data_IF_218436673324
#
_entry.id   IF_218436673324
#
_cell.length_a   1.000
_cell.length_b   1.000
_cell.length_c   1.000
_cell.angle_alpha   90.00
_cell.angle_beta   90.00
_cell.angle_gamma   90.00
#
_symmetry.space_group_name_H-M   'P 1'
#
loop_
_entity.id
_entity.type
_entity.pdbx_description
1 polymer ?
#
# COMPACT_ATOMS: atom_id res chain seq x y z
N UNK A 1 -26.97 20.88 4.83
CA UNK A 1 -28.60 20.44 5.46
C UNK A 1 -28.58 19.81 4.13
N UNK A 2 -28.93 18.82 4.13
CA UNK A 2 -29.58 17.94 5.32
C UNK A 2 -30.26 16.25 4.80
N UNK A 3 -30.03 15.03 5.29
CA UNK A 3 -29.95 13.76 5.35
C UNK A 3 -30.94 13.04 3.93
N UNK A 4 -30.45 12.33 3.40
CA UNK A 4 -30.71 10.86 3.94
C UNK A 4 -31.88 9.83 3.48
N UNK A 5 -32.26 8.96 2.73
CA UNK A 5 -32.73 8.04 2.97
C UNK A 5 -33.51 7.32 1.75
N UNK A 6 -33.40 6.14 1.84
CA UNK A 6 -33.75 5.27 0.68
C UNK A 6 -34.87 4.50 1.19
N UNK A 7 -35.97 4.04 0.61
CA UNK A 7 -37.55 3.07 0.77
C UNK A 7 -38.03 2.40 -0.21
N UNK A 8 -37.89 1.50 -1.12
CA UNK A 8 -38.66 0.12 -0.92
C UNK A 8 -40.07 0.19 -1.16
N UNK A 9 -40.39 -0.36 -2.09
CA UNK A 9 -41.69 -0.47 -2.71
C UNK A 9 -42.56 -1.86 -2.11
N UNK A 10 -43.91 -1.31 -1.58
CA UNK A 10 -45.23 -1.43 -1.50
C UNK A 10 -45.47 -3.38 -1.91
N UNK A 11 -45.90 -4.12 -1.07
CA UNK A 11 -46.36 -5.29 -1.31
C UNK A 11 -47.72 -5.05 -0.80
N UNK A 12 -48.70 -4.89 -1.49
CA UNK A 12 -50.49 -5.32 -0.53
C UNK A 12 -50.64 -6.50 -0.98
N UNK A 13 -51.75 -7.06 0.29
CA UNK A 13 -52.50 -8.43 0.63
C UNK A 13 -53.88 -8.05 0.02
N UNK A 14 -54.30 -9.08 -0.33
CA UNK A 14 -56.39 -9.78 -0.34
C UNK A 14 -56.23 -10.81 0.22
N UNK A 15 -56.80 -11.01 1.21
CA UNK A 15 -57.51 -12.70 2.10
C UNK A 15 -58.86 -12.71 0.85
N UNK A 16 -59.22 -13.52 0.56
CA UNK A 16 -60.89 -13.99 0.88
C UNK A 16 -60.82 -15.57 1.02
N UNK A 17 -61.69 -15.69 2.13
CA UNK A 17 -62.99 -17.07 3.03
C UNK A 17 -63.31 -17.94 2.39
N UNK A 18 -63.16 -18.64 3.04
CA UNK A 18 -63.83 -20.31 3.61
C UNK A 18 -64.92 -20.51 2.53
N UNK A 19 -65.09 -21.91 2.25
CA UNK A 19 -66.57 -22.45 2.10
C UNK A 19 -66.83 -22.33 0.46
N UNK A 20 -66.81 -23.76 -0.47
CA UNK A 20 -66.66 -24.53 -1.24
C UNK A 20 -65.72 -25.83 -1.12
N UNK A 21 -66.75 -26.98 -0.32
CA UNK A 21 -66.03 -28.00 -0.46
C UNK A 21 -66.77 -28.34 -1.61
N UNK A 22 -66.31 -29.53 -2.04
CA UNK A 22 -67.00 -30.73 -3.11
C UNK A 22 -67.12 -30.58 -4.11
N UNK A 23 -65.71 -30.91 -4.91
CA UNK A 23 -65.43 -31.86 -6.09
C UNK A 23 -64.03 -32.60 -5.46
N UNK A 24 -64.25 -33.92 -5.45
CA UNK A 24 -63.00 -34.63 -5.06
C UNK A 24 -62.68 -35.39 -6.27
N UNK A 25 -62.97 -35.20 -7.84
CA UNK A 25 -62.77 -35.82 -8.77
C UNK A 25 -61.71 -34.69 -9.23
N UNK A 26 -61.95 -33.77 -9.48
CA UNK A 26 -60.77 -32.84 -10.03
C UNK A 26 -58.86 -33.01 -9.34
N UNK A 27 -59.38 -33.18 -7.67
CA UNK A 27 -57.89 -32.73 -7.01
C UNK A 27 -56.93 -33.94 -7.25
N UNK A 28 -57.40 -35.34 -7.98
CA UNK A 28 -56.27 -36.38 -8.71
C UNK A 28 -55.52 -36.39 -9.71
N UNK A 29 -56.22 -35.38 -10.67
CA UNK A 29 -55.82 -35.46 -12.00
C UNK A 29 -54.64 -34.06 -11.96
N UNK A 30 -54.41 -33.39 -11.14
CA UNK A 30 -53.82 -32.14 -10.64
C UNK A 30 -53.07 -32.68 -10.04
N UNK A 31 -52.91 -33.36 -9.26
CA UNK A 31 -51.90 -33.91 -8.32
C UNK A 31 -50.36 -34.44 -8.94
N UNK A 32 -51.14 -35.29 -9.58
CA UNK A 32 -50.36 -36.39 -10.66
C UNK A 32 -49.58 -35.31 -12.09
N UNK A 33 -50.07 -34.27 -12.62
CA UNK A 33 -49.56 -33.66 -13.44
C UNK A 33 -48.73 -32.68 -12.67
N UNK A 34 -48.97 -32.28 -11.67
CA UNK A 34 -47.94 -31.49 -10.86
C UNK A 34 -46.89 -32.02 -10.51
N UNK A 35 -46.99 -33.30 -9.75
CA UNK A 35 -45.72 -34.03 -9.45
C UNK A 35 -44.58 -34.36 -10.45
N UNK A 36 -45.64 -34.90 -11.36
CA UNK A 36 -44.79 -35.14 -13.32
C UNK A 36 -43.61 -33.52 -13.53
N UNK A 37 -44.57 -32.58 -13.44
CA UNK A 37 -43.45 -31.44 -13.91
C UNK A 37 -42.40 -31.02 -12.80
N UNK A 38 -42.74 -30.76 -11.94
CA UNK A 38 -42.30 -30.40 -10.44
C UNK A 38 -40.41 -31.48 -10.86
N UNK A 39 -40.50 -32.70 -10.91
CA UNK A 39 -38.73 -33.89 -11.15
C UNK A 39 -38.20 -33.44 -12.24
N UNK A 40 -38.99 -32.77 -13.51
CA UNK A 40 -38.37 -32.55 -14.34
C UNK A 40 -37.17 -30.89 -14.63
N UNK A 41 -37.62 -30.15 -13.33
CA UNK A 41 -37.57 -28.62 -13.35
C UNK A 41 -35.93 -28.85 -12.33
N UNK A 42 -36.41 -29.54 -11.25
CA UNK A 42 -35.38 -29.58 -10.06
C UNK A 42 -33.85 -29.85 -10.59
N UNK A 43 -33.92 -31.32 -12.31
CA UNK A 43 -32.72 -31.81 -12.47
C UNK A 43 -31.63 -30.17 -13.22
N UNK A 44 -32.93 -29.64 -13.87
CA UNK A 44 -32.00 -28.44 -14.90
C UNK A 44 -31.39 -27.68 -13.84
N UNK A 45 -32.48 -27.41 -13.03
CA UNK A 45 -32.10 -26.28 -11.61
C UNK A 45 -30.84 -26.55 -11.06
N UNK A 46 -30.57 -27.75 -10.92
CA UNK A 46 -29.08 -28.21 -10.28
C UNK A 46 -27.83 -28.59 -11.25
N UNK A 47 -28.14 -28.78 -12.51
CA UNK A 47 -27.55 -28.69 -13.40
C UNK A 47 -26.85 -27.45 -13.50
N UNK A 48 -27.61 -26.40 -13.58
CA UNK A 48 -27.21 -24.61 -14.28
C UNK A 48 -26.14 -24.20 -12.77
N UNK A 49 -26.48 -24.59 -11.17
CA UNK A 49 -26.07 -24.42 -10.11
C UNK A 49 -24.70 -24.72 -10.27
N UNK A 50 -24.31 -26.03 -10.53
CA UNK A 50 -23.42 -26.72 -11.33
C UNK A 50 -22.28 -25.99 -11.60
N UNK A 51 -22.53 -25.75 -12.64
CA UNK A 51 -21.72 -24.74 -13.80
C UNK A 51 -22.09 -23.51 -13.57
N UNK A 52 -22.40 -22.88 -12.72
CA UNK A 52 -22.38 -21.17 -12.51
C UNK A 52 -21.26 -21.45 -11.39
N UNK A 53 -21.14 -22.35 -10.46
CA UNK A 53 -19.85 -22.58 -9.21
C UNK A 53 -18.73 -23.33 -9.71
N UNK A 54 -18.62 -23.87 -10.42
CA UNK A 54 -17.25 -24.10 -11.48
C UNK A 54 -16.94 -23.08 -11.99
N UNK A 55 -17.62 -21.95 -12.78
CA UNK A 55 -16.96 -20.50 -13.38
C UNK A 55 -16.49 -19.78 -12.39
N UNK A 56 -16.84 -19.45 -11.03
CA UNK A 56 -16.22 -18.74 -9.93
C UNK A 56 -15.18 -19.46 -9.50
N UNK A 57 -14.77 -20.69 -9.54
CA UNK A 57 -13.49 -21.26 -8.93
C UNK A 57 -12.27 -21.30 -9.83
N UNK A 58 -12.86 -21.59 -11.53
CA UNK A 58 -12.10 -21.36 -12.17
C UNK A 58 -11.22 -19.86 -12.62
N UNK A 59 -12.01 -18.37 -12.12
CA UNK A 59 -11.43 -17.67 -12.37
C UNK A 59 -10.78 -16.76 -11.46
N UNK A 60 -10.38 -17.49 -10.55
CA UNK A 60 -10.00 -17.08 -9.26
C UNK A 60 -8.18 -17.36 -9.40
N UNK A 61 -7.76 -18.15 -10.60
CA UNK A 61 -6.47 -18.63 -10.28
C UNK A 61 -5.16 -17.86 -11.40
N UNK A 62 -5.91 -17.08 -11.96
CA UNK A 62 -5.33 -15.52 -12.73
C UNK A 62 -4.86 -14.57 -12.57
N UNK A 63 -4.98 -14.56 -11.14
CA UNK A 63 -4.04 -13.24 -10.68
C UNK A 63 -2.96 -13.97 -10.06
N UNK A 64 -1.97 -14.46 -10.89
CA UNK A 64 -0.54 -14.87 -10.69
C UNK A 64 -0.62 -13.29 -10.34
N UNK A 65 -0.02 -12.95 -8.63
CA UNK A 65 0.73 -12.02 -8.50
C UNK A 65 2.16 -12.16 -8.99
N UNK A 66 2.28 -11.85 -10.60
CA UNK A 66 3.33 -11.53 -11.24
C UNK A 66 4.90 -11.84 -10.04
N UNK A 67 5.90 -12.74 -9.62
CA UNK A 67 6.06 -13.34 -8.57
C UNK A 67 7.57 -11.64 -8.71
N UNK A 68 7.45 -11.20 -7.58
CA UNK A 68 8.07 -10.00 -7.27
C UNK A 68 9.55 -10.35 -6.50
N UNK A 69 10.60 -10.19 -6.09
CA UNK A 69 11.27 -9.13 -7.65
C UNK A 69 11.22 -9.78 -8.73
N UNK A 70 10.77 -9.71 -10.74
CA UNK A 70 11.74 -10.06 -11.54
C UNK A 70 12.71 -9.63 -12.13
N UNK A 71 13.27 -8.44 -11.70
CA UNK A 71 14.54 -7.71 -12.24
C UNK A 71 15.15 -7.45 -10.99
N UNK A 72 16.07 -6.96 -11.42
CA UNK A 72 17.01 -6.06 -10.13
C UNK A 72 16.02 -4.99 -9.93
N UNK A 73 16.30 -5.15 -7.95
CA UNK A 73 15.58 -3.51 -7.63
C UNK A 73 16.46 -2.42 -7.50
N UNK A 74 16.26 -1.09 -8.01
CA UNK A 74 17.29 0.19 -8.24
C UNK A 74 17.24 0.66 -6.82
N UNK A 75 17.82 0.95 -5.73
CA UNK A 75 17.79 1.54 -4.09
C UNK A 75 18.94 3.40 -4.73
N UNK A 76 17.72 4.08 -4.82
CA UNK A 76 17.86 5.27 -4.66
C UNK A 76 18.30 5.83 -3.25
N UNK A 77 19.55 5.99 -3.06
CA UNK A 77 20.14 6.85 -2.12
C UNK A 77 20.87 7.77 -2.09
N UNK A 78 19.78 8.72 -1.10
CA UNK A 78 19.85 10.87 -1.35
C UNK A 78 21.38 11.20 -0.66
N UNK A 79 22.55 10.52 -0.85
CA UNK A 79 23.82 10.83 -0.31
C UNK A 79 24.49 10.28 -1.24
N UNK A 80 26.40 10.86 -0.97
CA UNK A 80 27.18 11.10 -1.86
C UNK A 80 27.50 9.45 -1.70
N UNK A 81 28.34 8.81 -2.45
CA UNK A 81 28.93 7.30 -1.73
C UNK A 81 29.90 7.78 -0.50
N UNK A 82 29.69 6.73 0.00
CA UNK A 82 30.78 6.84 1.64
C UNK A 82 29.90 7.68 2.73
N UNK A 83 28.82 7.98 2.51
CA UNK A 83 28.13 8.77 3.65
C UNK A 83 27.04 7.89 4.49
N UNK A 84 26.75 8.04 5.49
CA UNK A 84 26.26 7.56 6.41
C UNK A 84 25.20 6.70 5.45
N UNK A 85 24.13 7.40 4.70
CA UNK A 85 23.04 6.97 4.19
C UNK A 85 23.26 5.85 3.26
N UNK A 86 24.65 5.97 2.28
CA UNK A 86 24.98 5.30 1.56
C UNK A 86 25.72 3.72 2.60
N UNK A 87 26.38 3.60 3.46
CA UNK A 87 26.84 2.90 4.10
C UNK A 87 25.46 1.89 4.57
N UNK A 88 24.37 2.27 5.24
CA UNK A 88 23.08 1.75 5.27
C UNK A 88 22.74 0.76 4.11
N UNK A 89 22.44 1.71 2.70
CA UNK A 89 22.19 1.36 1.90
C UNK A 89 23.14 -0.06 1.40
N UNK A 90 23.77 -0.04 1.33
CA UNK A 90 25.13 -1.32 0.60
C UNK A 90 24.96 -2.49 2.09
N UNK A 91 24.97 -2.19 3.32
CA UNK A 91 24.31 -3.20 3.75
C UNK A 91 22.89 -3.79 3.35
N UNK A 92 21.39 -2.93 3.67
CA UNK A 92 20.48 -3.29 2.98
C UNK A 92 20.91 -4.03 1.38
N UNK A 93 21.39 -3.82 0.73
CA UNK A 93 21.75 -4.12 -0.39
C UNK A 93 21.99 -5.54 -0.55
N UNK A 94 22.86 -5.53 0.19
CA UNK A 94 23.60 -7.55 -0.04
C UNK A 94 22.73 -8.21 0.97
N UNK A 95 22.30 -7.88 2.20
CA UNK A 95 21.44 -8.58 3.21
C UNK A 95 19.80 -8.97 2.00
N UNK A 96 19.49 -7.97 2.07
CA UNK A 96 17.85 -8.24 0.68
C UNK A 96 18.06 -8.65 -0.40
N UNK A 97 19.62 -8.39 -0.83
CA UNK A 97 19.93 -9.24 -2.28
C UNK A 97 19.64 -10.59 -2.17
N UNK A 98 20.14 -11.09 -1.22
CA UNK A 98 20.44 -12.51 -0.72
C UNK A 98 18.68 -13.35 -0.25
N UNK A 99 18.17 -12.90 0.33
CA UNK A 99 16.62 -12.82 0.77
C UNK A 99 15.86 -12.40 0.06
N UNK A 100 15.91 -11.72 -1.32
CA UNK A 100 15.20 -11.55 -2.28
C UNK A 100 15.41 -12.10 -3.87
N UNK A 101 16.23 -12.89 -3.97
CA UNK A 101 17.40 -13.30 -5.10
C UNK A 101 17.45 -13.11 -6.56
N UNK A 102 17.45 -11.29 -6.02
CA UNK A 102 17.54 -10.19 -7.18
C UNK A 102 18.71 -9.28 -6.24
N UNK A 103 19.26 -8.82 -7.26
CA UNK A 103 20.04 -7.49 -7.25
C UNK A 103 19.59 -6.23 -6.57
N UNK A 104 20.37 -5.66 -5.46
CA UNK A 104 19.86 -4.39 -5.47
C UNK A 104 20.91 -3.34 -5.76
N UNK A 105 20.77 -2.37 -6.78
CA UNK A 105 21.55 -1.74 -7.51
C UNK A 105 21.17 -0.34 -6.81
N UNK A 106 22.48 0.00 -6.63
CA UNK A 106 22.79 0.99 -5.16
C UNK A 106 22.56 2.71 -6.88
N UNK A 107 22.08 3.30 -6.39
CA UNK A 107 21.91 4.54 -7.11
C UNK A 107 21.96 5.94 -6.18
N UNK A 108 23.36 6.71 -5.81
CA UNK A 108 23.51 7.64 -4.72
C UNK A 108 23.30 8.96 -6.15
N UNK A 109 21.78 9.63 -5.55
CA UNK A 109 21.34 10.81 -6.18
C UNK A 109 21.55 11.88 -5.29
N UNK A 110 22.56 12.42 -5.02
CA UNK A 110 23.09 13.33 -4.08
C UNK A 110 22.24 15.04 -4.46
N UNK A 111 22.35 15.75 -3.81
CA UNK A 111 22.36 17.78 -4.15
C UNK A 111 20.60 17.85 -3.72
N UNK A 112 20.61 19.34 -3.51
CA UNK A 112 18.82 20.04 -3.66
C UNK A 112 18.46 19.73 -2.06
N UNK A 113 19.47 19.32 -1.48
CA UNK A 113 18.59 18.66 0.34
C UNK A 113 17.93 17.67 0.17
N UNK A 114 18.19 16.89 -0.89
CA UNK A 114 17.89 15.51 -1.25
C UNK A 114 16.51 15.33 -1.84
N UNK A 115 16.16 16.65 -2.35
CA UNK A 115 15.15 16.60 -3.79
C UNK A 115 15.43 16.34 -4.74
N UNK A 116 16.18 15.97 -5.17
CA UNK A 116 17.07 15.23 -6.64
C UNK A 116 16.43 13.78 -6.70
N UNK A 117 17.26 12.93 -5.41
CA UNK A 117 16.48 11.44 -5.39
C UNK A 117 14.94 11.49 -4.69
N UNK A 118 14.22 12.42 -4.40
CA UNK A 118 13.23 12.42 -4.11
C UNK A 118 12.12 12.15 -5.10
N UNK A 119 12.47 13.24 -5.62
CA UNK A 119 11.61 13.52 -7.25
C UNK A 119 11.76 12.67 -8.23
N UNK A 120 12.94 12.11 -8.36
CA UNK A 120 13.03 11.21 -9.36
C UNK A 120 12.74 9.52 -8.75
N UNK A 121 12.23 9.04 -7.45
CA UNK A 121 11.72 8.09 -6.78
C UNK A 121 9.84 8.49 -7.07
N UNK A 122 9.36 9.70 -7.29
CA UNK A 122 8.32 9.92 -7.01
C UNK A 122 7.57 9.73 -8.48
N UNK A 123 8.52 10.01 -9.28
CA UNK A 123 8.46 9.92 -10.39
C UNK A 123 8.38 8.31 -11.25
N UNK A 124 9.49 7.10 -10.25
CA UNK A 124 9.27 6.08 -11.03
C UNK A 124 8.39 5.22 -11.41
N UNK A 125 8.38 4.46 -12.26
CA UNK A 125 7.01 3.42 -12.56
C UNK A 125 6.81 2.89 -10.54
N UNK A 126 5.52 2.64 -9.99
CA UNK A 126 4.88 2.25 -9.11
C UNK A 126 5.14 0.66 -8.96
N UNK A 127 5.87 0.06 -9.44
CA UNK A 127 5.61 -1.16 -9.41
C UNK A 127 6.54 -2.26 -8.43
N UNK A 128 7.61 -1.56 -7.44
CA UNK A 128 8.71 -1.95 -6.39
C UNK A 128 9.74 -1.89 -7.21
N UNK A 129 10.11 -1.93 -8.09
CA UNK A 129 11.68 -2.33 -8.60
C UNK A 129 12.52 -0.62 -8.50
N UNK A 130 12.29 0.37 -8.03
CA UNK A 130 12.61 1.49 -7.33
C UNK A 130 12.41 1.63 -5.95
N UNK A 131 13.19 1.56 -5.22
CA UNK A 131 12.98 2.09 -3.68
C UNK A 131 13.89 3.26 -3.35
N UNK A 132 13.41 4.24 -2.34
CA UNK A 132 14.42 5.21 -2.32
C UNK A 132 14.89 5.11 -0.40
N UNK A 133 15.60 5.00 -0.30
CA UNK A 133 16.02 5.27 1.25
C UNK A 133 15.71 6.97 1.82
N UNK A 134 14.40 7.14 2.18
CA UNK A 134 14.09 7.91 3.22
C UNK A 134 14.93 8.30 4.11
N UNK A 135 15.40 9.60 4.30
CA UNK A 135 15.76 10.21 5.80
C UNK A 135 14.77 11.42 6.55
N UNK A 136 15.09 11.66 7.44
CA UNK A 136 14.55 13.03 8.63
C UNK A 136 14.40 14.13 7.30
N UNK A 137 15.59 14.79 6.36
CA UNK A 137 15.15 15.54 4.87
C UNK A 137 14.02 15.62 4.39
N UNK A 138 13.72 13.93 4.14
CA UNK A 138 12.52 14.00 3.31
C UNK A 138 11.01 14.64 4.17
N UNK A 139 11.21 14.84 5.59
CA UNK A 139 9.85 14.75 6.32
C UNK A 139 9.91 16.73 6.92
N UNK A 140 11.29 17.12 6.74
CA UNK A 140 11.75 18.45 6.44
C UNK A 140 11.86 19.29 5.50
N UNK A 141 12.00 18.85 4.47
CA UNK A 141 11.82 19.44 3.55
C UNK A 141 10.43 20.19 3.27
N UNK A 142 9.07 19.62 3.21
CA UNK A 142 7.83 20.56 3.23
C UNK A 142 7.77 21.71 4.10
N UNK A 143 8.58 21.76 5.22
CA UNK A 143 8.54 22.89 6.02
C UNK A 143 9.96 23.50 6.09
N UNK A 144 10.53 23.61 5.07
CA UNK A 144 11.63 24.37 4.39
C UNK A 144 11.66 24.73 2.92
N UNK A 145 10.24 24.73 2.36
CA UNK A 145 10.62 24.62 1.10
C UNK A 145 9.36 25.36 0.81
N UNK A 146 9.37 26.00 0.14
CA UNK A 146 7.83 26.62 -0.86
C UNK A 146 7.11 26.07 -1.72
N UNK A 147 8.07 25.33 -2.36
CA UNK A 147 7.68 24.61 -3.66
C UNK A 147 8.53 23.20 -3.93
N UNK A 148 7.97 21.81 -3.52
CA UNK A 148 8.48 20.79 -3.55
C UNK A 148 7.77 20.47 -5.16
N UNK A 149 8.91 19.56 -6.06
CA UNK A 149 8.35 18.68 -7.21
C UNK A 149 7.96 17.32 -6.49
N UNK A 150 7.16 17.39 -5.69
CA UNK A 150 6.54 15.88 -5.10
C UNK A 150 5.93 16.22 -3.30
N UNK A 151 4.92 15.62 -3.40
CA UNK A 151 4.50 15.46 -2.25
C UNK A 151 5.00 14.55 -1.64
N UNK A 152 5.33 14.78 0.22
CA UNK A 152 6.40 13.94 0.35
C UNK A 152 5.20 12.69 1.36
N UNK A 153 3.83 12.63 1.41
CA UNK A 153 3.17 11.66 1.89
C UNK A 153 2.34 11.40 0.84
N UNK A 154 2.27 11.74 -0.59
CA UNK A 154 0.94 11.20 -1.24
C UNK A 154 1.39 10.30 -2.44
N UNK A 155 2.91 10.69 -2.64
CA UNK A 155 3.65 9.81 -3.44
C UNK A 155 4.42 9.19 -3.51
N UNK A 156 4.63 8.33 -2.10
CA UNK A 156 5.04 7.21 -1.38
C UNK A 156 4.52 6.53 -0.70
N UNK A 157 4.80 5.37 -0.83
CA UNK A 157 4.17 4.06 0.11
C UNK A 157 5.54 3.88 1.05
N UNK A 158 5.29 4.28 2.15
CA UNK A 158 6.22 4.06 3.34
C UNK A 158 6.56 2.08 3.38
N UNK A 159 7.31 1.67 3.81
CA UNK A 159 7.65 0.43 3.71
C UNK A 159 8.47 -0.26 5.04
N UNK A 160 8.78 0.39 5.88
CA UNK A 160 9.66 0.46 7.06
C UNK A 160 10.82 1.42 7.79
N UNK A 161 11.05 1.44 8.94
CA UNK A 161 11.90 2.20 8.99
C UNK A 161 13.19 0.89 9.53
N UNK A 162 14.57 1.36 8.32
CA UNK A 162 15.49 0.39 8.24
C UNK A 162 16.78 0.66 9.30
N UNK A 163 16.80 2.01 9.81
CA UNK A 163 17.67 2.35 10.59
C UNK A 163 17.94 3.66 11.79
N UNK A 164 17.99 4.10 12.65
CA UNK A 164 17.93 5.05 13.72
C UNK A 164 19.15 5.26 14.02
N UNK A 165 19.79 6.59 14.25
CA UNK A 165 20.90 7.17 14.64
C UNK A 165 20.77 8.55 15.13
N UNK A 166 21.43 8.84 16.73
CA UNK A 166 21.74 9.92 16.97
C UNK A 166 22.76 10.90 16.39
N UNK A 167 22.02 11.97 16.66
CA UNK A 167 22.88 13.33 16.22
C UNK A 167 24.28 13.21 17.56
N UNK A 168 25.43 13.61 17.03
CA UNK A 168 26.33 13.80 17.69
C UNK A 168 27.13 15.38 17.83
N UNK A 169 27.47 16.08 18.72
CA UNK A 169 28.51 17.09 18.56
C UNK A 169 29.66 16.67 18.94
N UNK A 170 29.95 17.76 17.29
CA UNK A 170 31.61 17.16 17.17
C UNK A 170 32.48 18.12 16.97
N UNK A 171 33.62 18.78 17.92
CA UNK A 171 34.41 20.07 17.16
C UNK A 171 35.97 19.66 17.29
N UNK A 172 35.89 20.52 15.77
CA UNK A 172 37.26 20.75 15.68
C UNK A 172 38.43 20.17 16.68
N UNK A 173 39.51 19.54 17.27
CA UNK A 173 40.24 19.86 18.45
C UNK A 173 41.00 20.96 18.68
N UNK A 174 41.57 21.82 17.69
CA UNK A 174 41.61 23.07 17.42
C UNK A 174 41.16 24.12 18.42
N UNK A 175 39.31 24.29 18.49
CA UNK A 175 38.63 24.42 19.27
C UNK A 175 39.13 24.51 20.79
N UNK A 176 39.62 24.00 21.54
CA UNK A 176 40.15 24.33 22.55
C UNK A 176 38.97 23.77 23.85
N UNK A 177 37.85 23.31 23.47
CA UNK A 177 36.70 23.01 23.82
C UNK A 177 36.32 21.72 23.91
N UNK A 178 36.49 20.67 25.78
CA UNK A 178 36.67 19.76 25.94
C UNK A 178 34.72 19.04 26.41
N UNK A 179 34.31 20.00 26.08
CA UNK A 179 32.16 19.93 26.47
C UNK A 179 31.69 20.60 25.93
N UNK A 180 30.12 20.20 25.94
CA UNK A 180 29.14 21.40 25.74
C UNK A 180 28.80 22.38 26.01
N UNK A 181 29.01 22.64 27.64
CA UNK A 181 28.96 23.91 27.84
C UNK A 181 30.32 25.01 27.77
N UNK A 182 31.46 24.78 27.31
CA UNK A 182 32.25 25.50 26.99
C UNK A 182 32.33 25.77 25.60
N UNK A 183 31.64 24.80 24.14
CA UNK A 183 31.30 25.18 23.32
C UNK A 183 30.37 25.91 23.43
N UNK A 184 29.55 25.98 24.24
CA UNK A 184 28.30 27.14 23.74
C UNK A 184 28.63 28.32 24.79
N UNK A 185 29.64 28.20 25.58
CA UNK A 185 29.99 29.73 25.94
C UNK A 185 31.12 30.28 24.59
N UNK A 186 32.30 29.40 24.34
CA UNK A 186 32.88 30.09 23.36
C UNK A 186 31.93 30.67 21.74
N UNK A 187 30.56 30.12 21.50
CA UNK A 187 29.80 30.25 20.24
C UNK A 187 29.10 31.61 20.51
N UNK A 188 29.06 31.64 21.99
CA UNK A 188 28.13 33.37 22.73
C UNK A 188 28.83 33.93 22.64
N UNK A 189 30.17 33.84 23.35
CA UNK A 189 31.19 34.85 23.01
C UNK A 189 31.25 35.44 21.48
N UNK A 190 31.50 34.79 20.33
CA UNK A 190 32.04 34.89 19.18
C UNK A 190 31.16 34.30 18.11
N UNK A 191 29.80 35.19 18.36
CA UNK A 191 28.64 34.93 17.13
C UNK A 191 29.35 34.80 15.70
N UNK A 192 28.91 33.39 14.97
CA UNK A 192 29.57 33.50 13.70
C UNK A 192 30.93 32.96 13.49
N UNK A 193 31.48 32.64 14.38
CA UNK A 193 33.07 32.28 14.70
C UNK A 193 32.95 30.67 14.43
N UNK A 194 32.01 30.04 15.17
CA UNK A 194 31.63 28.20 14.98
C UNK A 194 30.78 28.47 13.93
N UNK A 195 31.44 27.80 12.93
CA UNK A 195 29.88 27.41 12.03
C UNK A 195 29.95 25.96 11.83
#
# INVERSE_FOLDING_TARGET
>A
MCRSQYSAGHVSVHAVSRESLLDSAKGRRYFAAMMNTIKTQWLRSLLCSVAGAAALVAGSAALGADAYPQRAIRLIIPYPPGGAGDIVGRMLSAKLGDKLGQQLVIDNRGGGGQVIATEMTARAAPDGHTLFLASATHGVNPGLRDKLPYDSIRDFSPITLVASSPLVFVAHPGLGVSNIRELVAAAKAKPGAII
#
